data_IF_907922652642
#
_entry.id   IF_907922652642
#
_cell.length_a   1.000
_cell.length_b   1.000
_cell.length_c   1.000
_cell.angle_alpha   90.00
_cell.angle_beta   90.00
_cell.angle_gamma   90.00
#
_symmetry.space_group_name_H-M   'P 1'
#
loop_
_entity.id
_entity.type
_entity.pdbx_description
1 polymer ?
#
# COMPACT_ATOMS: atom_id res chain seq x y z
N UNK A 1 -20.89 -4.28 -10.99
CA UNK A 1 -19.25 -3.21 -10.87
C UNK A 1 -18.90 -4.32 -9.43
N UNK A 2 -17.54 -4.34 -9.57
CA UNK A 2 -17.16 -5.49 -8.81
C UNK A 2 -17.15 -4.25 -7.12
N UNK A 3 -18.24 -4.85 -5.86
CA UNK A 3 -18.09 -3.80 -4.99
C UNK A 3 -16.48 -3.99 -4.95
N UNK A 4 -15.86 -3.00 -3.89
CA UNK A 4 -15.00 -2.67 -3.07
C UNK A 4 -14.86 -2.24 -2.01
N UNK A 5 -14.15 -2.43 -0.69
CA UNK A 5 -14.16 -1.61 0.53
C UNK A 5 -13.36 -0.80 0.54
N UNK A 6 -14.13 0.39 1.14
CA UNK A 6 -13.48 1.53 1.73
C UNK A 6 -13.03 1.64 2.89
N UNK A 7 -13.96 1.33 3.59
CA UNK A 7 -13.96 1.96 5.22
C UNK A 7 -14.20 -0.23 6.09
N UNK A 8 -13.19 -0.11 6.88
CA UNK A 8 -13.51 -1.70 7.69
C UNK A 8 -13.00 -0.93 9.54
N UNK A 9 -14.11 -2.12 10.32
CA UNK A 9 -14.07 -2.19 11.49
C UNK A 9 -12.51 -2.52 11.78
N UNK A 10 -11.06 -2.56 11.61
CA UNK A 10 -10.09 -3.33 12.32
C UNK A 10 -8.99 -2.37 12.48
N UNK A 11 -8.10 -3.23 13.74
CA UNK A 11 -6.94 -2.01 14.18
C UNK A 11 -5.99 -2.93 13.75
N UNK A 12 -5.07 -2.09 13.06
CA UNK A 12 -3.85 -2.78 12.24
C UNK A 12 -2.42 -2.62 13.00
N UNK A 13 -1.59 -3.60 13.51
CA UNK A 13 -0.35 -3.33 13.90
C UNK A 13 0.39 -4.12 13.44
N UNK A 14 1.43 -3.38 13.29
CA UNK A 14 3.00 -4.44 13.15
C UNK A 14 2.95 -5.76 13.60
N UNK A 15 3.82 -6.43 13.49
CA UNK A 15 4.65 -7.41 14.13
C UNK A 15 5.71 -7.06 14.69
N UNK A 16 5.78 -7.77 15.70
CA UNK A 16 7.49 -7.00 16.81
C UNK A 16 8.16 -8.54 16.88
N UNK A 17 9.16 -8.19 17.37
CA UNK A 17 9.98 -9.33 17.71
C UNK A 17 10.95 -10.00 16.37
N UNK A 18 12.08 -10.79 16.45
CA UNK A 18 12.70 -11.55 15.36
C UNK A 18 11.95 -12.34 14.73
N UNK A 19 10.63 -12.91 15.14
CA UNK A 19 10.17 -13.99 14.06
C UNK A 19 9.23 -13.26 12.72
N UNK A 20 9.91 -14.02 11.42
CA UNK A 20 9.15 -13.28 10.44
C UNK A 20 8.28 -14.37 10.01
N UNK A 21 7.24 -13.35 9.26
CA UNK A 21 6.04 -13.54 8.62
C UNK A 21 6.34 -13.99 7.50
N UNK A 22 6.98 -13.20 6.46
CA UNK A 22 7.27 -13.43 5.57
C UNK A 22 8.79 -14.01 5.44
N UNK A 23 9.14 -14.39 3.91
CA UNK A 23 10.59 -15.52 3.57
C UNK A 23 11.87 -14.75 4.15
N UNK A 24 11.64 -13.60 4.23
CA UNK A 24 13.35 -12.49 4.48
C UNK A 24 12.90 -11.52 5.20
N UNK A 25 13.85 -10.84 5.98
CA UNK A 25 13.95 -9.63 6.19
C UNK A 25 13.82 -8.62 5.37
N UNK A 26 13.60 -8.80 3.89
CA UNK A 26 13.77 -7.96 2.79
C UNK A 26 12.42 -8.04 2.58
N UNK A 27 11.17 -8.73 2.66
CA UNK A 27 10.04 -8.45 2.43
C UNK A 27 9.05 -8.67 3.76
N UNK A 28 10.03 -9.00 5.06
CA UNK A 28 8.56 -8.39 6.13
C UNK A 28 9.06 -7.03 6.76
N UNK A 29 9.91 -6.44 5.81
CA UNK A 29 10.54 -4.81 6.39
C UNK A 29 9.05 -4.48 5.68
N UNK A 30 8.50 -4.41 4.17
CA UNK A 30 8.01 -3.57 3.61
C UNK A 30 6.13 -3.99 4.47
N UNK A 31 6.10 -5.39 4.44
CA UNK A 31 4.99 -5.98 5.59
C UNK A 31 4.21 -5.04 6.83
N UNK A 32 5.66 -4.98 7.66
CA UNK A 32 5.58 -4.54 8.48
C UNK A 32 5.13 -2.86 8.48
N UNK A 33 6.03 -2.27 7.68
CA UNK A 33 5.53 -0.88 7.14
C UNK A 33 4.27 -0.74 6.66
N UNK A 34 3.98 -0.73 6.23
CA UNK A 34 2.45 -0.90 5.08
C UNK A 34 1.61 -1.11 6.46
N UNK A 35 1.70 -2.11 7.86
CA UNK A 35 1.07 -1.81 8.52
C UNK A 35 1.46 -1.13 9.68
N UNK A 36 2.31 -0.42 9.82
CA UNK A 36 2.67 0.58 10.75
C UNK A 36 2.08 1.57 10.38
N UNK A 37 1.98 2.23 9.00
CA UNK A 37 1.41 2.97 8.22
C UNK A 37 0.07 3.38 8.86
N UNK A 38 -0.72 2.02 9.17
CA UNK A 38 -2.40 1.83 9.86
C UNK A 38 -2.04 1.63 10.75
N UNK A 39 -0.85 1.67 11.99
CA UNK A 39 -1.42 1.61 13.38
C UNK A 39 -2.22 3.16 14.14
N UNK A 40 -3.08 2.41 14.53
CA UNK A 40 -4.05 3.92 15.33
C UNK A 40 -3.32 5.31 16.16
N UNK A 41 -2.12 4.52 16.19
CA UNK A 41 -1.11 5.90 17.39
C UNK A 41 -0.40 6.46 16.41
N UNK A 42 -0.63 6.12 14.86
CA UNK A 42 0.23 6.52 13.76
C UNK A 42 -0.48 7.31 12.85
N UNK A 43 -1.41 6.69 12.17
CA UNK A 43 -2.58 7.28 11.21
C UNK A 43 -3.65 8.25 11.74
N UNK A 44 -3.79 9.19 10.40
CA UNK A 44 -5.05 9.83 11.34
C UNK A 44 -6.10 9.02 11.59
N UNK A 45 -6.34 8.42 10.26
CA UNK A 45 -7.80 7.52 9.90
C UNK A 45 -7.66 6.37 9.49
N UNK A 46 -7.07 5.02 9.96
CA UNK A 46 -6.80 4.03 9.67
C UNK A 46 -7.83 2.79 9.00
N UNK A 47 -8.94 2.87 9.51
CA UNK A 47 -10.41 2.69 9.45
C UNK A 47 -10.05 2.65 7.88
N UNK A 48 -10.21 3.79 7.79
CA UNK A 48 -10.31 4.20 5.71
C UNK A 48 -9.32 4.20 5.35
N UNK A 49 -8.27 3.18 5.54
CA UNK A 49 -6.72 3.46 5.08
C UNK A 49 -6.06 4.66 5.11
N UNK A 50 -6.53 5.93 5.21
CA UNK A 50 -5.92 7.45 5.48
C UNK A 50 -4.96 7.00 6.60
N UNK A 51 -3.40 7.60 5.67
CA UNK A 51 -2.52 7.60 7.27
C UNK A 51 -2.04 8.96 6.99
N UNK A 52 -2.25 10.34 6.92
CA UNK A 52 -1.94 11.41 6.57
C UNK A 52 -2.41 12.72 5.24
N UNK A 53 -2.34 13.60 5.64
CA UNK A 53 -2.35 15.15 4.26
C UNK A 53 -3.69 15.16 3.99
N UNK A 54 -4.47 14.71 4.23
CA UNK A 54 -6.20 14.47 3.32
C UNK A 54 -6.56 12.88 3.38
N UNK A 55 -6.22 12.59 2.45
CA UNK A 55 -6.84 10.95 1.56
C UNK A 55 -5.59 10.15 1.28
N UNK A 56 -4.64 10.78 1.91
CA UNK A 56 -2.98 9.72 1.40
C UNK A 56 -3.14 8.40 2.17
N UNK A 57 -3.66 7.65 1.47
CA UNK A 57 -3.85 6.27 2.03
C UNK A 57 -2.78 5.19 1.68
N UNK A 58 -2.57 4.10 2.76
CA UNK A 58 -1.88 3.15 2.17
C UNK A 58 -1.90 2.01 1.29
N UNK A 59 -3.05 1.89 0.79
CA UNK A 59 -3.75 0.87 -0.20
C UNK A 59 -4.92 1.28 -0.42
N UNK A 60 -5.11 1.02 -1.90
CA UNK A 60 -6.58 1.51 -2.67
C UNK A 60 -7.84 1.18 -1.99
N UNK A 61 -7.85 0.43 -1.43
CA UNK A 61 -8.64 0.00 -0.46
C UNK A 61 -8.85 -1.51 -0.27
N UNK A 62 -9.15 -2.03 1.11
CA UNK A 62 -8.91 -3.59 2.24
C UNK A 62 -8.93 -5.08 1.20
N UNK A 63 -9.06 -5.07 -0.23
CA UNK A 63 -9.02 -5.96 -0.90
C UNK A 63 -7.42 -5.89 -1.45
N UNK A 64 -7.03 -5.05 -1.98
CA UNK A 64 -5.85 -4.62 -2.13
C UNK A 64 -4.64 -4.47 -0.89
N UNK A 65 -5.27 -4.23 0.30
CA UNK A 65 -4.42 -4.45 1.34
C UNK A 65 -4.30 -5.70 1.21
N UNK A 66 -5.33 -6.74 1.47
CA UNK A 66 -4.97 -7.86 2.21
C UNK A 66 -4.22 -8.74 0.90
N UNK A 67 -4.34 -8.34 -0.85
CA UNK A 67 -3.91 -9.17 -1.58
C UNK A 67 -1.99 -8.47 -1.28
N UNK A 68 -2.22 -7.37 -0.72
CA UNK A 68 -0.84 -6.86 -0.42
C UNK A 68 0.29 -7.51 0.39
N UNK A 69 -0.17 -7.81 1.51
CA UNK A 69 0.38 -8.73 2.52
C UNK A 69 0.22 -10.15 2.14
N UNK A 70 -0.62 -10.83 1.57
CA UNK A 70 -0.31 -12.10 0.90
C UNK A 70 0.48 -12.33 -0.20
N UNK A 71 0.70 -11.32 -1.11
CA UNK A 71 2.05 -11.13 -1.47
C UNK A 71 3.31 -11.08 -1.12
N UNK A 72 3.18 -10.20 0.06
CA UNK A 72 4.39 -10.06 0.41
C UNK A 72 5.08 -11.26 1.38
N UNK A 73 3.90 -11.92 2.01
CA UNK A 73 4.39 -13.41 2.53
C UNK A 73 5.02 -14.36 1.87
N UNK A 74 4.52 -14.72 0.52
CA UNK A 74 4.49 -15.22 -0.68
C UNK A 74 6.40 -14.95 -1.56
N UNK A 75 6.41 -13.89 -1.69
CA UNK A 75 7.53 -13.33 -2.44
C UNK A 75 8.92 -13.84 -2.14
N UNK A 76 9.30 -14.30 -3.36
CA UNK A 76 10.61 -14.48 -3.35
C UNK A 76 11.70 -13.74 -3.29
N UNK A 77 12.58 -14.25 -2.82
CA UNK A 77 14.01 -12.88 -2.53
C UNK A 77 14.43 -12.88 -4.50
N UNK A 78 14.39 -13.18 -5.55
CA UNK A 78 14.40 -12.87 -6.65
C UNK A 78 13.30 -12.07 -7.19
N UNK A 79 12.22 -12.11 -6.64
CA UNK A 79 11.15 -11.56 -7.56
C UNK A 79 10.75 -10.08 -6.73
N UNK A 80 9.76 -9.50 -7.81
CA UNK A 80 9.64 -8.12 -7.52
C UNK A 80 8.27 -7.77 -7.54
N UNK A 81 7.31 -6.95 -6.42
CA UNK A 81 5.91 -6.90 -6.30
C UNK A 81 5.63 -5.31 -7.51
N UNK A 82 4.93 -5.54 -7.95
CA UNK A 82 4.32 -4.15 -8.59
C UNK A 82 3.07 -3.70 -8.10
N UNK A 83 3.13 -2.32 -7.55
CA UNK A 83 2.01 -1.64 -6.64
C UNK A 83 1.98 -0.43 -7.58
N UNK A 84 0.59 -0.48 -7.87
CA UNK A 84 0.01 0.53 -9.04
C UNK A 84 -1.37 1.04 -8.54
N UNK A 85 -0.86 2.45 -8.00
CA UNK A 85 -1.98 3.35 -7.17
C UNK A 85 -2.23 2.47 -6.06
N UNK A 86 -1.23 2.02 -5.08
CA UNK A 86 -2.09 0.90 -3.98
C UNK A 86 -2.41 0.23 -4.00
N UNK A 87 -2.84 -0.92 -5.47
CA UNK A 87 -3.20 -1.80 -5.75
C UNK A 87 -1.93 -2.84 -6.07
N UNK A 88 -1.64 -4.16 -5.90
CA UNK A 88 -0.96 -5.22 -6.42
C UNK A 88 -1.35 -5.72 -7.41
N UNK A 89 -0.27 -4.87 -8.29
CA UNK A 89 -0.87 -5.45 -10.29
C UNK A 89 0.02 -6.80 -10.31
N UNK A 90 1.11 -7.33 -10.76
CA UNK A 90 2.15 -8.52 -10.42
C UNK A 90 2.56 -8.45 -9.84
N UNK A 91 3.73 -9.96 -9.66
CA UNK A 91 4.59 -10.21 -9.55
C UNK A 91 5.35 -10.75 -10.68
N UNK A 92 6.96 -10.04 -10.82
CA UNK A 92 8.05 -10.50 -11.71
C UNK A 92 9.07 -10.74 -11.51
N UNK A 93 10.15 -12.02 -12.17
CA UNK A 93 10.94 -12.45 -11.75
C UNK A 93 12.29 -11.10 -12.27
N UNK A 94 12.99 -11.06 -11.20
CA UNK A 94 14.16 -10.54 -11.74
C UNK A 94 15.57 -10.45 -10.64
N UNK A 95 16.22 -10.31 -9.71
CA UNK A 95 17.14 -10.51 -8.95
C UNK A 95 17.62 -10.79 -7.67
N UNK A 96 18.32 -10.93 -6.61
CA UNK A 96 18.29 -10.79 -5.48
C UNK A 96 18.64 -9.48 -5.13
N UNK A 97 19.04 -8.58 -5.82
CA UNK A 97 19.92 -6.89 -5.48
C UNK A 97 18.78 -6.38 -6.12
N UNK A 98 17.73 -7.03 -7.00
CA UNK A 98 16.62 -5.47 -6.94
C UNK A 98 15.93 -5.23 -5.99
N UNK A 99 15.07 -4.59 -5.99
CA UNK A 99 14.09 -3.78 -5.00
C UNK A 99 12.60 -5.04 -5.29
N UNK A 100 12.36 -5.62 -3.85
CA UNK A 100 11.44 -6.26 -3.72
C UNK A 100 10.16 -5.43 -3.82
N UNK A 101 10.13 -4.28 -3.99
CA UNK A 101 8.62 -3.35 -3.64
C UNK A 101 8.82 -2.18 -5.17
N UNK A 102 8.27 -2.24 -6.16
CA UNK A 102 8.28 -0.90 -6.43
C UNK A 102 6.80 -0.95 -6.78
N UNK A 103 6.72 0.73 -6.83
CA UNK A 103 5.34 1.59 -6.11
C UNK A 103 5.52 2.66 -7.36
N UNK A 104 4.18 2.91 -7.79
CA UNK A 104 3.92 3.64 -8.70
C UNK A 104 2.76 4.32 -8.52
N UNK A 105 2.32 5.67 -7.93
CA UNK A 105 0.91 6.08 -7.14
C UNK A 105 0.87 7.94 -7.48
N UNK A 106 -0.55 7.94 -7.98
CA UNK A 106 -1.04 8.83 -8.67
C UNK A 106 -0.44 9.70 -9.10
N UNK A 107 0.16 8.83 -10.26
CA UNK A 107 0.31 9.18 -11.74
C UNK A 107 -0.21 9.59 -12.89
N UNK A 108 -0.97 10.84 -13.14
CA UNK A 108 -1.43 10.69 -14.59
C UNK A 108 -1.11 11.68 -16.04
N UNK A 109 -0.89 11.75 -16.62
CA UNK A 109 -0.93 12.31 -17.95
C UNK A 109 -0.83 13.71 -17.99
N UNK A 110 -0.11 15.06 -17.60
CA UNK A 110 -0.02 16.23 -17.06
C UNK A 110 -1.86 16.83 -17.80
N UNK A 111 -2.14 16.64 -19.05
CA UNK A 111 -3.39 17.28 -19.58
C UNK A 111 -4.54 16.50 -18.60
N UNK A 112 -4.58 15.53 -18.12
CA UNK A 112 -5.14 15.23 -16.98
C UNK A 112 -5.11 15.15 -15.69
N UNK A 113 -4.04 15.67 -15.36
CA UNK A 113 -3.65 15.76 -13.48
C UNK A 113 -4.55 16.93 -12.62
N UNK A 114 -5.74 16.28 -12.64
CA UNK A 114 -6.64 17.33 -12.06
C UNK A 114 -7.44 16.80 -10.89
N UNK A 115 -7.51 17.55 -10.24
CA UNK A 115 -8.43 16.63 -8.80
C UNK A 115 -9.56 16.30 -9.37
N UNK A 116 -10.11 16.91 -10.46
CA UNK A 116 -11.71 16.51 -11.26
C UNK A 116 -11.59 15.36 -11.93
N UNK A 117 -10.72 15.17 -12.04
CA UNK A 117 -10.28 13.43 -12.95
C UNK A 117 -9.28 12.55 -12.28
N UNK A 118 -9.16 12.87 -10.84
CA UNK A 118 -8.53 11.94 -9.93
C UNK A 118 -9.83 11.17 -9.41
N UNK A 119 -11.01 12.44 -8.53
CA UNK A 119 -11.88 12.11 -8.38
C UNK A 119 -12.82 11.21 -9.15
N UNK A 120 -13.17 11.22 -10.38
CA UNK A 120 -13.65 10.61 -11.06
C UNK A 120 -13.12 9.12 -11.23
N UNK A 121 -11.66 8.63 -11.13
CA UNK A 121 -11.21 7.38 -10.94
C UNK A 121 -11.12 6.97 -10.03
N UNK A 122 -11.34 7.59 -8.62
CA UNK A 122 -10.94 7.15 -7.37
C UNK A 122 -12.47 6.45 -7.16
N UNK A 123 -13.78 7.58 -7.18
CA UNK A 123 -15.20 6.47 -7.11
C UNK A 123 -15.17 4.97 -8.35
N UNK A 124 -13.95 5.29 -9.54
CA UNK A 124 -14.59 3.99 -10.12
C UNK A 124 -13.28 2.70 -10.03
N UNK A 125 -12.80 3.23 -8.78
CA UNK A 125 -11.65 2.09 -7.94
C UNK A 125 -9.97 2.25 -8.51
N UNK A 126 -10.01 3.21 -9.67
CA UNK A 126 -8.84 2.50 -10.50
C UNK A 126 -7.89 3.76 -9.92
N UNK A 127 -7.56 4.46 -8.69
CA UNK A 127 -7.07 5.01 -8.00
C UNK A 127 -7.06 5.75 -6.43
N UNK A 128 -5.68 5.85 -5.68
CA UNK A 128 -5.56 6.02 -4.93
C UNK A 128 -4.50 7.06 -5.03
N UNK A 129 -4.41 8.11 -3.66
CA UNK A 129 -3.69 9.27 -3.44
C UNK A 129 -2.80 8.79 -2.87
N UNK A 130 -1.35 8.90 -2.79
CA UNK A 130 -0.22 8.31 -2.71
C UNK A 130 0.24 8.87 -1.09
N UNK A 131 0.06 10.62 -1.31
CA UNK A 131 0.42 11.54 -0.61
C UNK A 131 2.28 11.18 -1.24
N UNK A 132 3.16 11.45 -0.17
CA UNK A 132 4.80 11.15 -0.27
C UNK A 132 4.84 9.83 0.35
N UNK A 133 4.63 9.33 1.84
CA UNK A 133 5.21 8.40 2.85
C UNK A 133 4.02 7.41 2.63
N UNK A 134 2.57 7.79 2.37
CA UNK A 134 1.42 7.40 3.10
C UNK A 134 1.33 6.03 2.28
N UNK A 135 1.26 5.84 0.84
CA UNK A 135 1.37 5.28 -0.15
C UNK A 135 2.51 4.59 -0.62
N UNK A 136 3.81 4.77 0.23
CA UNK A 136 4.95 4.28 0.08
C UNK A 136 5.51 3.35 1.38
N UNK A 137 4.51 3.65 2.23
CA UNK A 137 4.93 2.71 3.78
C UNK A 137 5.94 3.26 4.38
N UNK A 138 6.49 4.66 4.57
CA UNK A 138 7.53 5.15 5.31
C UNK A 138 7.19 5.93 6.43
N UNK A 139 5.84 6.04 6.69
CA UNK A 139 5.48 7.50 7.49
C UNK A 139 5.70 6.70 8.82
N UNK A 140 5.89 7.78 10.23
CA UNK A 140 6.42 7.46 11.14
C UNK A 140 5.33 8.14 12.63
N UNK A 141 4.29 8.72 11.92
CA UNK A 141 3.83 9.76 12.69
C UNK A 141 4.68 11.48 13.17
N UNK A 142 3.89 11.97 13.78
CA UNK A 142 4.48 13.07 14.36
C UNK A 142 5.59 12.86 15.69
#
# INVERSE_FOLDING_TARGET
>A
MTKFTRTADRTIKSPIGTELTCKSWLTEAPFRMIQNNLHPDVAENPKSLVVYGGIGRAARNWECYDQILDSLKTLEDDQTLLVQSGKPVGVFQTHADAPRVLIANSNLVPKWATWEHFNELDRKDLFMYGQMTAGSWIYIGT
#
